data_IF_829299130079
#
_entry.id   IF_829299130079
#
_cell.length_a   1.000
_cell.length_b   1.000
_cell.length_c   1.000
_cell.angle_alpha   90.00
_cell.angle_beta   90.00
_cell.angle_gamma   90.00
#
_symmetry.space_group_name_H-M   'P 1'
#
loop_
_entity.id
_entity.type
_entity.pdbx_description
1 polymer ?
#
# COMPACT_ATOMS: atom_id res chain seq x y z
N UNK A 1 -66.94 -38.40 9.39
CA UNK A 1 -65.98 -37.71 9.06
C UNK A 1 -65.72 -36.55 8.52
N UNK A 2 -65.31 -35.29 9.94
CA UNK A 2 -65.07 -34.09 9.38
C UNK A 2 -63.32 -34.27 9.93
N UNK A 3 -62.70 -33.37 9.42
CA UNK A 3 -61.95 -32.81 8.16
C UNK A 3 -60.33 -32.10 8.02
N UNK A 4 -60.40 -32.21 6.95
CA UNK A 4 -58.69 -31.58 6.19
C UNK A 4 -57.83 -30.78 6.96
N UNK A 5 -56.73 -31.22 7.04
CA UNK A 5 -55.66 -30.33 7.04
C UNK A 5 -55.30 -29.70 5.53
N UNK A 6 -55.05 -28.59 5.11
CA UNK A 6 -54.84 -28.02 3.64
C UNK A 6 -53.39 -27.99 4.49
N UNK A 7 -52.22 -28.44 2.88
CA UNK A 7 -51.17 -28.49 2.71
C UNK A 7 -50.94 -27.21 1.74
N UNK A 8 -50.51 -25.96 2.49
CA UNK A 8 -50.18 -24.82 2.33
C UNK A 8 -48.99 -25.14 1.08
N UNK A 9 -48.86 -25.30 -0.20
CA UNK A 9 -47.80 -24.97 -1.03
C UNK A 9 -47.20 -23.44 -0.70
N UNK A 10 -45.94 -23.41 -0.02
CA UNK A 10 -45.16 -22.21 -0.17
C UNK A 10 -44.52 -22.17 -1.69
N UNK A 11 -45.49 -21.03 -2.24
CA UNK A 11 -44.73 -20.93 -3.73
C UNK A 11 -42.87 -19.96 -3.21
N UNK A 12 -42.15 -20.62 -3.47
CA UNK A 12 -40.81 -20.00 -3.55
C UNK A 12 -40.66 -18.21 -4.18
N UNK A 13 -41.38 -17.39 -3.03
CA UNK A 13 -40.92 -15.78 -3.72
C UNK A 13 -39.33 -15.98 -3.47
N UNK A 14 -38.29 -16.63 -3.81
CA UNK A 14 -36.67 -16.32 -3.94
C UNK A 14 -36.81 -15.25 -5.26
N UNK A 15 -37.38 -13.31 -4.12
CA UNK A 15 -37.06 -12.49 -5.26
C UNK A 15 -35.74 -12.55 -5.07
N UNK A 16 -34.71 -13.13 -5.97
CA UNK A 16 -33.31 -13.18 -6.62
C UNK A 16 -32.79 -11.11 -6.14
N UNK A 17 -32.75 -10.43 -5.14
CA UNK A 17 -32.09 -9.33 -5.10
C UNK A 17 -30.82 -9.65 -6.09
N UNK A 18 -31.11 -9.29 -7.76
CA UNK A 18 -30.18 -9.13 -8.17
C UNK A 18 -28.96 -7.78 -7.40
N UNK A 19 -27.93 -8.08 -6.81
CA UNK A 19 -26.45 -7.49 -6.73
C UNK A 19 -26.17 -6.98 -8.00
N UNK A 20 -26.83 -5.85 -8.06
CA UNK A 20 -26.15 -4.76 -9.25
C UNK A 20 -24.54 -4.95 -9.25
N UNK A 21 -23.95 -5.59 -10.14
CA UNK A 21 -22.36 -5.03 -9.84
C UNK A 21 -22.49 -4.07 -10.73
N UNK A 22 -22.36 -3.19 -9.40
CA UNK A 22 -21.53 -1.75 -10.07
C UNK A 22 -20.37 -2.03 -11.10
N UNK A 23 -20.22 -1.73 -11.81
CA UNK A 23 -19.07 -1.13 -12.85
C UNK A 23 -17.55 -0.95 -12.20
N UNK A 24 -16.27 -1.80 -12.09
CA UNK A 24 -15.79 -1.33 -11.15
C UNK A 24 -15.01 0.31 -12.01
N UNK A 25 -15.61 1.23 -11.42
CA UNK A 25 -14.83 2.68 -11.59
C UNK A 25 -13.43 2.44 -11.84
N UNK A 26 -13.25 3.10 -13.11
CA UNK A 26 -11.75 2.80 -13.99
C UNK A 26 -10.65 3.80 -12.52
N UNK A 27 -9.65 3.09 -12.60
CA UNK A 27 -8.39 3.21 -11.83
C UNK A 27 -8.67 4.43 -12.12
N UNK A 28 -8.03 5.73 -11.07
CA UNK A 28 -7.35 6.54 -11.13
C UNK A 28 -6.77 6.72 -12.34
N UNK A 29 -6.48 7.67 -13.42
CA UNK A 29 -5.34 7.68 -14.56
C UNK A 29 -3.81 7.83 -13.59
N UNK A 30 -4.39 9.13 -12.92
CA UNK A 30 -3.11 9.68 -12.36
C UNK A 30 -2.33 8.59 -11.64
N UNK A 31 -2.53 6.78 -11.49
CA UNK A 31 -2.00 5.97 -10.33
C UNK A 31 -1.65 5.18 -11.18
N UNK A 32 -2.28 5.11 -12.20
CA UNK A 32 -2.33 4.18 -13.81
C UNK A 32 -0.91 4.87 -14.31
N UNK A 33 -0.29 6.17 -14.26
CA UNK A 33 0.98 6.99 -14.49
C UNK A 33 2.06 6.22 -14.07
N UNK A 34 1.78 6.69 -12.33
CA UNK A 34 2.38 6.13 -11.38
C UNK A 34 2.98 5.35 -11.57
N UNK A 35 2.39 3.99 -11.75
CA UNK A 35 2.74 2.53 -12.01
C UNK A 35 3.82 2.54 -13.21
N UNK A 36 3.41 3.58 -14.22
CA UNK A 36 3.73 3.24 -15.64
C UNK A 36 5.30 3.85 -15.33
N UNK A 37 5.10 4.97 -14.90
CA UNK A 37 6.69 5.88 -14.34
C UNK A 37 7.71 4.92 -13.24
N UNK A 38 7.24 4.18 -12.52
CA UNK A 38 7.69 3.49 -11.81
C UNK A 38 8.26 1.97 -12.43
N UNK A 39 7.68 1.76 -13.52
CA UNK A 39 7.65 0.84 -14.43
C UNK A 39 9.44 1.65 -15.10
N UNK A 40 9.30 2.48 -15.52
CA UNK A 40 10.12 3.46 -16.50
C UNK A 40 11.23 3.62 -15.87
N UNK A 41 11.18 4.30 -14.66
CA UNK A 41 12.64 4.43 -13.82
C UNK A 41 12.85 3.33 -13.12
N UNK A 42 12.51 1.73 -12.94
CA UNK A 42 13.49 0.80 -12.38
C UNK A 42 14.50 0.36 -13.57
N UNK A 43 15.39 0.18 -13.10
CA UNK A 43 16.92 -0.40 -13.68
C UNK A 43 16.83 -1.74 -13.87
N UNK A 44 15.93 -2.58 -13.32
CA UNK A 44 15.43 -4.30 -13.23
C UNK A 44 14.63 -4.53 -14.39
N UNK A 45 13.79 -3.50 -15.27
CA UNK A 45 12.89 -3.48 -16.04
C UNK A 45 13.47 -4.05 -17.45
N UNK A 46 13.46 -4.86 -18.48
CA UNK A 46 13.88 -5.17 -19.76
C UNK A 46 13.79 -3.91 -20.34
N UNK A 47 14.41 -3.52 -21.34
CA UNK A 47 14.62 -2.32 -22.28
C UNK A 47 13.01 -2.54 -23.40
N UNK A 48 12.51 -3.51 -23.48
CA UNK A 48 11.27 -3.84 -24.29
C UNK A 48 9.99 -3.20 -23.40
N UNK A 49 10.04 -3.74 -22.42
CA UNK A 49 8.88 -3.10 -21.50
C UNK A 49 8.77 -1.32 -21.14
N UNK A 50 10.08 -1.28 -20.91
CA UNK A 50 10.39 0.15 -20.45
C UNK A 50 10.03 1.27 -22.27
N UNK A 51 9.55 0.73 -22.98
CA UNK A 51 9.20 1.20 -24.74
C UNK A 51 7.95 1.30 -23.95
N UNK A 52 7.24 -0.10 -24.26
CA UNK A 52 5.84 -0.36 -24.19
C UNK A 52 5.42 0.65 -22.97
N UNK A 53 5.70 0.38 -21.36
CA UNK A 53 5.48 1.65 -21.11
C UNK A 53 5.29 3.07 -21.17
N UNK A 54 6.63 3.71 -21.69
CA UNK A 54 6.75 4.62 -22.96
C UNK A 54 5.42 5.35 -23.38
N UNK A 55 5.31 4.34 -24.41
CA UNK A 55 3.86 4.53 -25.27
C UNK A 55 2.85 4.42 -24.53
N UNK A 56 2.59 3.65 -23.53
CA UNK A 56 1.26 4.12 -22.93
C UNK A 56 1.39 5.06 -22.06
N UNK A 57 2.00 5.49 -21.47
CA UNK A 57 2.27 6.46 -20.48
C UNK A 57 2.22 8.24 -21.81
N UNK A 58 2.61 7.73 -22.84
CA UNK A 58 2.21 8.95 -24.19
C UNK A 58 0.66 8.88 -24.22
N UNK A 59 0.07 7.42 -24.43
CA UNK A 59 -1.38 7.25 -24.66
C UNK A 59 -2.27 7.66 -24.01
N UNK A 60 -2.07 7.63 -22.30
CA UNK A 60 -2.89 7.96 -21.15
C UNK A 60 -2.65 9.39 -20.96
N UNK A 61 -1.78 10.38 -21.56
CA UNK A 61 -1.18 11.23 -21.14
C UNK A 61 -2.37 12.17 -22.50
N UNK A 62 -1.95 12.06 -23.32
CA UNK A 62 -2.99 12.59 -24.42
C UNK A 62 -4.60 12.55 -24.62
N UNK A 63 -4.70 11.20 -24.29
CA UNK A 63 -6.03 11.09 -23.78
C UNK A 63 -7.08 11.79 -22.69
N UNK A 64 -5.89 11.58 -21.73
CA UNK A 64 -6.54 12.67 -20.66
C UNK A 64 -5.95 14.03 -20.27
N UNK A 65 -5.28 15.02 -21.59
CA UNK A 65 -4.66 16.04 -21.64
C UNK A 65 -4.05 16.64 -20.45
N UNK A 66 -3.01 15.94 -19.87
CA UNK A 66 -2.16 16.00 -18.99
C UNK A 66 -0.68 16.56 -18.97
N UNK A 67 -0.97 18.19 -19.49
CA UNK A 67 -0.21 18.94 -20.02
C UNK A 67 1.00 19.23 -18.88
N UNK A 68 0.92 19.78 -17.43
CA UNK A 68 1.77 19.83 -16.29
C UNK A 68 2.88 18.65 -15.73
N UNK A 69 1.44 17.19 -15.78
CA UNK A 69 2.41 16.33 -15.50
C UNK A 69 3.57 15.93 -16.83
N UNK A 70 3.44 15.97 -17.96
CA UNK A 70 4.25 15.63 -18.67
C UNK A 70 5.38 16.46 -18.85
N UNK A 71 5.26 17.90 -18.38
CA UNK A 71 6.43 18.34 -17.92
C UNK A 71 7.29 18.21 -16.69
N UNK A 72 6.61 17.76 -15.97
CA UNK A 72 7.33 17.25 -14.42
C UNK A 72 8.08 15.93 -15.03
N UNK A 73 7.44 15.48 -15.96
CA UNK A 73 7.92 13.71 -16.07
C UNK A 73 8.81 14.32 -17.44
N UNK A 74 8.71 15.06 -18.38
CA UNK A 74 10.12 15.45 -19.11
C UNK A 74 11.18 15.83 -18.39
N UNK A 75 10.85 16.83 -17.50
CA UNK A 75 12.20 17.37 -16.46
C UNK A 75 12.73 16.05 -15.72
N UNK A 76 12.47 15.53 -15.35
CA UNK A 76 12.54 14.19 -14.31
C UNK A 76 13.11 13.03 -15.38
N UNK A 77 13.04 12.48 -16.47
CA UNK A 77 13.83 11.88 -17.50
C UNK A 77 14.58 12.34 -19.09
N UNK A 78 14.30 13.49 -19.25
CA UNK A 78 14.90 14.34 -19.89
C UNK A 78 14.59 14.09 -21.34
N UNK A 79 13.22 13.58 -21.46
CA UNK A 79 12.49 13.43 -22.80
C UNK A 79 12.17 14.45 -23.71
N UNK A 80 12.88 14.46 -25.17
CA UNK A 80 12.21 15.15 -25.83
C UNK A 80 11.06 14.70 -26.57
N UNK A 81 10.45 15.78 -26.17
CA UNK A 81 8.32 15.90 -26.62
C UNK A 81 8.69 16.51 -27.52
N UNK A 82 7.40 16.51 -28.57
CA UNK A 82 6.66 16.81 -30.10
C UNK A 82 6.14 18.31 -28.90
N UNK A 83 6.48 19.66 -28.67
CA UNK A 83 5.75 21.03 -28.54
C UNK A 83 4.95 21.29 -28.97
N UNK A 84 4.36 20.80 -30.50
CA UNK A 84 2.68 21.46 -30.86
C UNK A 84 1.97 20.37 -30.37
N UNK A 85 2.05 19.06 -29.72
CA UNK A 85 0.90 18.49 -28.90
C UNK A 85 1.12 19.11 -27.95
N UNK A 86 1.60 19.63 -26.90
CA UNK A 86 1.72 20.21 -25.40
C UNK A 86 0.83 21.41 -25.75
N UNK A 87 1.43 22.42 -26.66
CA UNK A 87 0.33 23.47 -26.91
C UNK A 87 -0.92 22.99 -27.51
N UNK A 88 -1.18 22.29 -28.09
CA UNK A 88 -2.43 21.92 -28.24
C UNK A 88 -3.63 21.25 -26.61
N UNK A 89 -2.57 20.52 -26.18
CA UNK A 89 -3.05 20.27 -24.63
C UNK A 89 -3.21 21.30 -23.76
N UNK A 90 -2.50 22.30 -23.84
CA UNK A 90 -2.35 23.13 -23.07
C UNK A 90 -3.68 24.52 -23.23
N UNK A 91 -3.68 24.56 -24.98
CA UNK A 91 -5.03 25.30 -25.81
C UNK A 91 -6.99 24.51 -24.70
N UNK A 92 -6.66 22.97 -24.35
CA UNK A 92 -7.45 22.22 -24.19
C UNK A 92 -7.69 23.00 -22.87
N UNK A 93 -6.68 22.89 -21.77
CA UNK A 93 -6.92 22.95 -20.66
C UNK A 93 -7.47 24.57 -20.85
N UNK A 94 -6.68 25.58 -21.05
CA UNK A 94 -7.47 26.61 -21.12
C UNK A 94 -8.38 26.79 -21.42
N UNK A 95 -9.08 26.02 -22.23
CA UNK A 95 -10.94 26.39 -22.54
C UNK A 95 -11.28 25.71 -21.53
N UNK A 96 -11.26 24.67 -21.08
CA UNK A 96 -11.82 24.01 -19.53
C UNK A 96 -11.80 24.32 -18.43
N UNK A 97 -10.78 25.24 -18.18
CA UNK A 97 -10.14 25.89 -17.10
C UNK A 97 -11.38 27.36 -17.83
N UNK A 98 -11.43 27.96 -18.31
CA UNK A 98 -12.34 29.12 -18.57
C UNK A 98 -13.89 28.74 -18.36
N UNK A 99 -14.35 27.35 -19.14
CA UNK A 99 -15.19 27.08 -18.95
C UNK A 99 -15.84 26.70 -17.37
N UNK A 100 -14.91 26.15 -16.40
CA UNK A 100 -14.84 26.12 -15.44
C UNK A 100 -15.39 27.17 -14.42
N UNK A 101 -14.31 28.71 -14.18
CA UNK A 101 -14.33 29.90 -13.68
C UNK A 101 -15.43 30.63 -14.34
N UNK A 102 -15.89 30.47 -15.54
CA UNK A 102 -17.37 31.38 -15.65
C UNK A 102 -18.16 30.66 -15.37
N UNK A 103 -18.41 29.25 -15.01
CA UNK A 103 -19.25 28.48 -14.17
C UNK A 103 -19.30 28.94 -12.58
N UNK A 104 -17.90 28.85 -11.93
CA UNK A 104 -17.79 29.44 -11.05
C UNK A 104 -18.11 31.21 -10.57
N UNK A 105 -17.96 32.06 -11.36
CA UNK A 105 -18.33 33.48 -11.67
C UNK A 105 -19.86 33.36 -11.45
N UNK A 106 -20.50 32.15 -12.60
CA UNK A 106 -22.18 32.50 -12.32
C UNK A 106 -22.87 32.03 -10.98
N UNK A 107 -22.02 30.86 -10.88
CA UNK A 107 -22.27 30.65 -9.30
C UNK A 107 -22.16 31.19 -8.39
N UNK A 108 -21.18 32.18 -8.28
CA UNK A 108 -21.04 33.16 -6.95
C UNK A 108 -22.35 34.53 -7.38
N UNK A 109 -22.34 34.79 -8.82
CA UNK A 109 -23.43 35.80 -8.69
C UNK A 109 -24.63 35.54 -8.69
N UNK A 110 -24.96 34.43 -9.22
CA UNK A 110 -27.00 33.87 -9.47
C UNK A 110 -27.27 32.68 -8.61
N UNK A 111 -26.45 32.16 -7.53
CA UNK A 111 -26.66 30.68 -7.49
C UNK A 111 -26.06 30.59 -5.93
N UNK A 112 -26.87 29.83 -5.39
CA UNK A 112 -26.34 29.42 -3.67
C UNK A 112 -25.09 28.58 -3.06
N UNK A 113 -24.63 28.86 -2.06
CA UNK A 113 -23.10 28.45 -1.95
C UNK A 113 -23.28 27.00 -1.80
N UNK A 114 -24.43 26.12 -2.45
CA UNK A 114 -24.12 24.41 -2.55
C UNK A 114 -23.54 24.67 -4.22
N UNK A 115 -23.90 25.41 -5.48
CA UNK A 115 -23.79 25.01 -6.58
C UNK A 115 -21.76 25.85 -6.76
N UNK A 116 -21.53 26.87 -5.77
CA UNK A 116 -20.34 27.38 -5.53
C UNK A 116 -19.65 26.26 -5.24
N UNK A 117 -19.82 25.41 -4.69
CA UNK A 117 -19.22 24.18 -4.18
C UNK A 117 -18.67 23.07 -5.03
N UNK A 118 -20.32 22.52 -5.71
CA UNK A 118 -19.98 21.71 -7.19
C UNK A 118 -19.22 22.43 -8.34
N UNK A 119 -19.42 23.46 -8.38
CA UNK A 119 -17.80 24.11 -9.17
C UNK A 119 -16.51 24.28 -8.47
N UNK A 120 -16.10 24.05 -7.43
CA UNK A 120 -14.75 24.41 -6.79
C UNK A 120 -14.67 22.93 -6.97
N UNK A 121 -15.71 21.79 -6.56
CA UNK A 121 -15.52 20.46 -6.86
C UNK A 121 -15.25 19.69 -8.52
N UNK A 122 -15.45 20.38 -9.37
CA UNK A 122 -15.28 20.00 -10.52
C UNK A 122 -13.79 20.73 -11.06
N UNK A 123 -13.27 21.62 -10.74
CA UNK A 123 -12.16 22.32 -10.84
C UNK A 123 -11.14 21.33 -9.94
N UNK A 124 -11.47 21.36 -8.99
CA UNK A 124 -10.48 20.49 -8.14
C UNK A 124 -10.01 18.95 -8.72
N UNK A 125 -11.27 18.17 -9.21
CA UNK A 125 -10.92 17.11 -10.09
C UNK A 125 -10.61 17.11 -11.57
N UNK A 126 -10.36 18.52 -11.91
CA UNK A 126 -9.93 18.59 -13.23
C UNK A 126 -8.52 19.13 -12.64
N UNK A 127 -8.45 20.26 -12.20
CA UNK A 127 -6.04 19.82 -11.34
C UNK A 127 -5.81 18.48 -10.84
N UNK A 128 -6.81 17.86 -10.38
CA UNK A 128 -6.41 16.68 -9.96
C UNK A 128 -5.94 15.72 -11.37
N UNK A 129 -6.70 15.81 -12.05
CA UNK A 129 -6.56 14.94 -13.78
C UNK A 129 -4.98 15.64 -14.55
N UNK A 130 -5.00 16.73 -14.88
CA UNK A 130 -3.83 17.62 -15.08
C UNK A 130 -3.09 17.31 -14.24
N UNK A 131 -2.65 16.82 -12.65
CA UNK A 131 -1.47 16.75 -11.91
C UNK A 131 -1.03 17.95 -11.66
N UNK A 132 -1.57 18.77 -11.31
CA UNK A 132 -1.00 20.07 -10.62
C UNK A 132 -0.99 20.17 -8.98
N UNK A 133 -0.10 19.57 -8.19
CA UNK A 133 0.02 19.53 -7.10
C UNK A 133 -0.79 20.89 -6.10
N UNK A 134 0.03 22.18 -6.73
CA UNK A 134 -0.04 23.45 -5.95
C UNK A 134 -1.02 24.16 -5.73
N UNK A 135 -1.72 24.18 -6.97
CA UNK A 135 -3.54 25.02 -7.25
C UNK A 135 -4.60 23.62 -6.85
N UNK A 136 -4.08 22.38 -7.20
CA UNK A 136 -4.87 21.74 -6.30
C UNK A 136 -5.04 21.40 -5.04
N UNK A 137 -4.22 21.68 -4.16
CA UNK A 137 -4.22 22.11 -2.82
C UNK A 137 -4.89 22.98 -2.06
N UNK A 138 -4.32 24.50 -3.04
CA UNK A 138 -5.17 25.60 -2.74
C UNK A 138 -6.58 25.52 -2.68
N UNK A 139 -6.91 24.62 -3.76
CA UNK A 139 -8.49 24.99 -3.99
C UNK A 139 -9.13 23.49 -3.19
N UNK A 140 -8.51 22.49 -2.95
CA UNK A 140 -9.01 21.31 -1.87
C UNK A 140 -9.20 22.25 -0.88
N UNK A 141 -8.47 22.99 -0.33
CA UNK A 141 -8.51 24.05 1.31
C UNK A 141 -9.73 25.00 1.32
N UNK A 142 -9.89 25.46 0.02
CA UNK A 142 -10.76 26.48 -0.33
C UNK A 142 -12.84 25.87 -0.14
N UNK A 143 -12.45 24.82 -0.80
CA UNK A 143 -13.42 23.40 -0.72
C UNK A 143 -14.28 22.93 0.54
N UNK A 144 -12.56 22.46 1.05
CA UNK A 144 -12.84 22.22 2.55
C UNK A 144 -13.57 23.35 3.56
N UNK A 145 -12.98 24.45 3.48
CA UNK A 145 -13.83 25.61 4.24
C UNK A 145 -15.32 26.15 4.17
N UNK A 146 -15.69 25.33 2.60
CA UNK A 146 -17.38 26.00 2.53
C UNK A 146 -17.24 24.79 2.21
N UNK A 147 -17.75 23.84 3.05
CA UNK A 147 -17.95 22.32 2.86
C UNK A 147 -18.27 22.13 4.37
N UNK A 148 -19.85 22.46 5.15
CA UNK A 148 -20.15 22.04 5.92
C UNK A 148 -20.40 20.46 6.38
N UNK A 149 -20.65 19.46 5.64
CA UNK A 149 -21.17 18.17 5.18
C UNK A 149 -19.83 16.86 5.29
N UNK A 150 -19.52 16.38 6.25
CA UNK A 150 -18.24 15.44 6.70
C UNK A 150 -18.35 14.53 5.53
N UNK A 151 -19.35 14.08 4.70
CA UNK A 151 -18.98 12.94 3.64
C UNK A 151 -18.16 13.98 2.42
N UNK A 152 -18.60 14.60 1.93
CA UNK A 152 -17.59 15.26 1.12
C UNK A 152 -16.88 16.02 1.24
N UNK A 153 -16.31 16.68 2.82
CA UNK A 153 -14.87 16.63 3.18
C UNK A 153 -14.03 15.29 3.58
N UNK A 154 -14.30 14.49 3.84
CA UNK A 154 -13.70 13.09 3.40
C UNK A 154 -13.34 13.02 2.06
N UNK A 155 -13.98 13.19 1.24
CA UNK A 155 -14.25 12.70 -0.09
C UNK A 155 -12.66 13.67 -0.64
N UNK A 156 -12.51 14.76 0.10
CA UNK A 156 -11.18 15.65 -0.53
C UNK A 156 -10.69 15.21 -0.16
N UNK A 157 -10.53 14.88 1.39
CA UNK A 157 -9.24 14.25 2.17
C UNK A 157 -8.71 13.11 1.69
N UNK A 158 -9.31 12.27 0.86
CA UNK A 158 -9.26 10.99 -0.08
C UNK A 158 -8.11 11.32 -0.96
N UNK A 159 -8.45 12.70 -2.13
CA UNK A 159 -8.55 13.15 -2.77
C UNK A 159 -6.80 13.85 -2.96
N UNK A 160 -6.62 14.51 -1.80
CA UNK A 160 -5.69 14.73 -1.31
C UNK A 160 -4.15 13.73 -1.10
N UNK A 161 -5.11 12.60 -0.61
CA UNK A 161 -3.89 11.49 0.05
C UNK A 161 -3.61 10.96 -1.08
N UNK A 162 -4.10 10.88 -2.22
CA UNK A 162 -3.92 10.28 -3.88
C UNK A 162 -3.30 11.25 -4.20
N UNK A 163 -3.38 12.50 -3.97
CA UNK A 163 -2.59 13.10 -4.96
C UNK A 163 -0.91 13.20 -4.19
N UNK A 164 -0.98 13.17 -2.72
CA UNK A 164 0.29 12.70 -1.71
C UNK A 164 0.82 11.84 -1.90
N UNK A 165 0.01 10.67 -2.44
CA UNK A 165 0.94 9.02 -2.92
C UNK A 165 1.61 9.49 -4.08
N UNK A 166 0.54 9.96 -5.44
CA UNK A 166 1.46 9.68 -6.55
C UNK A 166 2.40 10.89 -6.72
N UNK A 167 2.92 12.03 -5.53
CA UNK A 167 3.94 12.77 -6.08
C UNK A 167 4.89 12.34 -5.14
N UNK A 168 4.49 11.28 -4.89
CA UNK A 168 5.26 10.68 -3.06
C UNK A 168 6.19 11.77 -2.37
N UNK A 169 5.02 12.33 -1.61
CA UNK A 169 4.92 13.19 -1.08
C UNK A 169 4.64 13.02 0.84
N UNK A 170 4.76 12.48 1.36
CA UNK A 170 4.69 11.85 2.91
C UNK A 170 4.07 12.89 3.45
N UNK A 171 4.31 13.92 3.45
CA UNK A 171 4.09 15.02 4.53
C UNK A 171 2.44 15.24 4.24
N UNK A 172 2.04 15.34 2.96
CA UNK A 172 0.96 15.93 2.62
C UNK A 172 -0.53 14.63 2.53
N UNK A 173 0.35 13.57 2.31
CA UNK A 173 -0.34 12.24 3.04
C UNK A 173 -0.82 12.48 4.22
N UNK A 174 0.37 12.47 5.31
CA UNK A 174 0.44 12.45 6.85
C UNK A 174 -0.86 13.51 7.05
N UNK A 175 -1.10 14.41 6.64
CA UNK A 175 -1.90 15.60 7.14
C UNK A 175 -3.00 15.04 6.52
N UNK A 176 -3.24 14.66 5.29
CA UNK A 176 -4.00 13.58 4.72
C UNK A 176 -4.97 13.18 5.43
N UNK A 177 -4.69 11.96 6.39
CA UNK A 177 -4.60 10.91 6.69
C UNK A 177 -5.61 11.40 8.51
N UNK A 178 -5.03 12.32 8.89
CA UNK A 178 -4.92 12.70 10.15
C UNK A 178 -6.08 13.85 9.95
N UNK A 179 -6.17 14.65 9.16
CA UNK A 179 -8.07 15.03 9.21
C UNK A 179 -8.60 13.92 9.02
N UNK A 180 -8.50 13.16 7.69
CA UNK A 180 -9.36 12.53 7.77
C UNK A 180 -9.89 11.57 9.37
N UNK A 181 -8.86 11.10 9.90
CA UNK A 181 -9.44 11.07 11.38
C UNK A 181 -10.43 11.41 12.20
N UNK A 182 -9.89 12.79 12.40
CA UNK A 182 -10.88 13.85 12.69
C UNK A 182 -12.20 13.71 12.61
N UNK A 183 -12.34 13.62 11.11
CA UNK A 183 -13.78 13.80 10.72
C UNK A 183 -14.40 12.29 10.09
N UNK A 184 -13.90 11.39 10.53
CA UNK A 184 -14.51 9.67 10.88
C UNK A 184 -15.56 9.53 11.61
N UNK A 185 -15.57 10.72 12.87
CA UNK A 185 -16.45 10.31 13.60
C UNK A 185 -17.80 10.11 13.66
N UNK A 186 -18.52 10.76 12.80
CA UNK A 186 -19.78 10.83 11.91
C UNK A 186 -20.14 10.41 10.59
N UNK A 187 -19.02 9.27 9.99
CA UNK A 187 -18.88 8.81 8.67
C UNK A 187 -19.85 7.42 8.10
N UNK A 188 -20.01 7.66 7.28
CA UNK A 188 -20.39 6.25 6.33
C UNK A 188 -19.60 4.94 6.55
N UNK A 189 -19.71 3.66 6.96
CA UNK A 189 -19.23 2.68 6.42
C UNK A 189 -18.93 2.12 5.77
N UNK A 190 -18.94 2.55 4.79
CA UNK A 190 -18.24 2.52 3.29
C UNK A 190 -17.39 3.42 3.33
N UNK A 191 -16.94 4.74 3.88
CA UNK A 191 -15.61 5.52 3.70
C UNK A 191 -15.37 5.27 4.80
N UNK A 192 -15.32 4.96 5.86
CA UNK A 192 -14.18 4.40 6.72
C UNK A 192 -13.49 2.97 6.09
N UNK A 193 -13.97 2.03 5.33
CA UNK A 193 -13.43 1.10 4.52
C UNK A 193 -12.41 1.43 3.68
N UNK A 194 -12.84 2.71 2.96
CA UNK A 194 -12.13 3.66 2.32
C UNK A 194 -10.81 4.11 3.05
N UNK A 195 -10.64 4.49 3.77
CA UNK A 195 -10.20 5.14 4.62
C UNK A 195 -8.98 4.13 5.55
N UNK A 196 -9.21 3.39 5.95
CA UNK A 196 -8.61 1.90 6.10
C UNK A 196 -7.58 1.55 5.43
N UNK A 197 -8.44 1.60 3.73
CA UNK A 197 -7.07 1.15 2.95
C UNK A 197 -6.43 2.24 2.46
N UNK A 198 -6.68 3.52 2.30
CA UNK A 198 -5.53 4.66 2.15
C UNK A 198 -4.43 4.62 3.09
N UNK A 199 -5.21 4.68 4.89
CA UNK A 199 -4.05 4.41 5.80
C UNK A 199 -3.28 3.57 6.09
N UNK A 200 -3.67 1.96 5.17
CA UNK A 200 -3.04 0.87 4.88
C UNK A 200 -1.87 1.31 4.15
N UNK A 201 -2.10 1.70 3.38
CA UNK A 201 -1.14 1.96 1.74
C UNK A 201 -0.21 2.68 2.42
N UNK A 202 -0.52 3.75 3.45
CA UNK A 202 0.25 5.02 3.62
C UNK A 202 1.15 4.15 4.60
N UNK A 203 0.72 3.75 5.24
CA UNK A 203 1.51 2.95 6.34
C UNK A 203 2.52 1.86 5.78
N UNK A 204 1.92 1.32 4.68
CA UNK A 204 3.34 0.31 4.05
C UNK A 204 4.18 1.19 3.82
N UNK A 205 3.91 2.63 2.83
CA UNK A 205 4.68 3.34 2.25
C UNK A 205 5.57 3.96 3.40
N UNK A 206 5.44 3.92 4.34
CA UNK A 206 5.92 4.51 5.66
C UNK A 206 7.39 3.39 6.24
N UNK A 207 7.12 2.45 6.03
CA UNK A 207 7.57 1.19 6.57
C UNK A 207 6.91 0.74 7.88
N UNK A 208 5.84 1.44 7.86
CA UNK A 208 4.70 0.26 9.37
C UNK A 208 4.06 -0.50 8.60
N UNK A 209 4.70 -1.88 8.91
CA UNK A 209 4.01 -2.99 8.12
C UNK A 209 2.95 -3.58 9.18
N UNK A 210 2.72 -3.22 10.56
CA UNK A 210 2.50 -3.96 11.45
C UNK A 210 1.58 -2.91 11.57
N UNK A 211 1.30 -1.92 11.80
CA UNK A 211 -0.34 -0.80 11.69
C UNK A 211 -0.87 -1.39 10.31
N UNK A 212 -0.12 -0.97 8.89
CA UNK A 212 -0.72 -1.26 8.03
C UNK A 212 -1.04 -2.56 7.67
N UNK A 213 -0.46 -4.17 7.81
CA UNK A 213 -1.06 -5.39 7.80
C UNK A 213 -2.43 -5.17 8.65
N UNK A 214 -2.51 -4.66 10.14
CA UNK A 214 -4.03 -4.97 10.72
C UNK A 214 -5.17 -4.15 10.04
N UNK A 215 -4.57 -3.23 9.41
CA UNK A 215 -5.43 -2.49 8.81
C UNK A 215 -6.12 -2.99 6.97
N UNK A 216 -5.33 -3.46 6.82
CA UNK A 216 -5.31 -4.17 5.16
C UNK A 216 -6.28 -5.37 5.07
N UNK A 217 -5.47 -6.07 6.38
CA UNK A 217 -6.34 -7.63 6.48
C UNK A 217 -7.94 -7.14 6.85
N UNK A 218 -8.19 -6.53 7.81
CA UNK A 218 -9.67 -5.86 8.28
C UNK A 218 -10.30 -5.52 6.94
N UNK A 219 -9.84 -4.87 6.04
CA UNK A 219 -10.69 -4.30 4.28
C UNK A 219 -10.75 -5.38 3.36
N UNK A 220 -10.28 -6.16 3.32
CA UNK A 220 -10.06 -7.99 2.45
C UNK A 220 -11.67 -7.83 2.08
N UNK A 221 -12.48 -7.95 2.98
CA UNK A 221 -13.60 -8.56 2.55
C UNK A 221 -14.92 -7.35 2.00
N UNK A 222 -14.20 -6.54 2.15
CA UNK A 222 -14.85 -5.06 2.31
C UNK A 222 -13.91 -4.05 1.12
N UNK A 223 -13.07 -4.72 0.38
CA UNK A 223 -12.83 -3.61 -0.86
C UNK A 223 -13.59 -3.13 -1.29
N UNK A 224 -13.90 -1.88 -1.07
CA UNK A 224 -14.49 -0.96 -2.22
C UNK A 224 -13.62 0.27 -2.74
N UNK A 225 -12.34 0.30 -2.90
CA UNK A 225 -11.20 1.26 -3.47
C UNK A 225 -10.70 1.08 -4.65
N UNK A 226 -11.80 0.96 -5.92
CA UNK A 226 -11.21 0.55 -7.12
C UNK A 226 -10.43 1.87 -7.69
N UNK A 227 -10.50 2.56 -7.12
CA UNK A 227 -9.88 4.20 -7.49
C UNK A 227 -8.59 3.83 -7.66
N UNK A 228 -8.18 3.22 -6.45
CA UNK A 228 -6.93 3.41 -6.20
C UNK A 228 -5.89 2.00 -6.65
N UNK A 229 -6.42 0.84 -6.39
CA UNK A 229 -5.59 -0.60 -7.40
C UNK A 229 -6.79 -1.44 -7.89
N UNK A 230 -6.09 -2.37 -8.30
CA UNK A 230 -6.71 -3.68 -8.87
C UNK A 230 -7.00 -4.59 -7.74
N UNK A 231 -8.18 -5.14 -7.35
CA UNK A 231 -8.10 -6.18 -6.42
C UNK A 231 -7.08 -7.27 -6.43
N UNK A 232 -6.77 -7.74 -7.05
CA UNK A 232 -5.55 -8.58 -6.85
C UNK A 232 -3.97 -8.05 -6.82
N UNK A 233 -3.84 -6.08 -7.07
CA UNK A 233 -2.97 -5.66 -5.94
C UNK A 233 -3.33 -5.57 -5.26
N UNK A 234 -4.40 -5.13 -4.37
CA UNK A 234 -4.66 -5.02 -3.29
C UNK A 234 -4.56 -6.53 -2.62
N UNK A 235 -4.42 -7.17 -2.90
CA UNK A 235 -4.36 -8.65 -1.82
C UNK A 235 -2.90 -8.57 -2.16
N UNK A 236 -2.21 -8.64 -2.97
CA UNK A 236 -0.68 -9.33 -3.25
C UNK A 236 -0.02 -7.86 -1.98
N UNK A 237 -0.51 -6.85 -1.70
CA UNK A 237 -0.04 -5.89 -0.87
C UNK A 237 -0.17 -6.58 0.55
N UNK A 238 -1.77 -6.51 0.65
CA UNK A 238 -1.87 -7.27 2.17
C UNK A 238 -1.19 -8.51 2.66
N UNK A 239 -0.83 -9.09 1.65
CA UNK A 239 -0.08 -10.66 1.88
C UNK A 239 1.20 -10.40 2.32
N UNK A 240 1.51 -8.92 1.24
CA UNK A 240 2.87 -9.44 1.51
C UNK A 240 2.97 -8.21 2.56
N UNK A 241 2.58 -7.72 3.54
CA UNK A 241 2.85 -6.36 4.46
C UNK A 241 2.75 -7.56 5.80
N UNK A 242 1.38 -8.61 5.60
CA UNK A 242 1.35 -9.68 7.05
C UNK A 242 2.34 -10.92 6.60
N UNK A 243 2.85 -10.84 6.13
CA UNK A 243 3.91 -11.94 6.29
C UNK A 243 4.90 -11.76 7.12
N UNK A 244 5.53 -11.02 7.12
CA UNK A 244 6.63 -10.17 7.98
C UNK A 244 6.07 -10.20 9.57
N UNK A 245 4.84 -9.79 9.46
CA UNK A 245 4.20 -8.95 11.17
C UNK A 245 3.55 -9.95 11.77
N UNK A 246 2.79 -11.40 10.58
CA UNK A 246 1.73 -12.18 11.62
C UNK A 246 2.29 -13.84 12.17
N UNK A 247 1.61 -13.87 12.92
CA UNK A 247 2.55 -15.32 13.62
C UNK A 247 2.13 -16.70 12.83
N UNK A 248 2.72 -17.77 12.52
CA UNK A 248 2.21 -18.65 11.81
C UNK A 248 1.06 -19.56 12.12
N UNK A 249 0.24 -18.99 13.29
CA UNK A 249 -1.14 -19.68 13.82
C UNK A 249 -2.00 -18.03 12.65
N UNK A 250 -1.81 -17.01 13.26
CA UNK A 250 -2.80 -16.35 12.52
C UNK A 250 -2.44 -16.23 10.61
N UNK A 251 -1.44 -16.43 10.15
CA UNK A 251 -0.79 -16.65 8.72
C UNK A 251 -2.03 -17.90 7.77
N UNK A 252 -2.25 -18.52 8.77
CA UNK A 252 -3.17 -19.56 8.31
C UNK A 252 -4.76 -18.96 8.04
N UNK A 253 -4.88 -18.65 9.68
CA UNK A 253 -6.61 -18.25 9.81
C UNK A 253 -6.87 -17.19 8.96
N UNK A 254 -6.00 -16.25 8.80
CA UNK A 254 -6.50 -15.09 8.32
C UNK A 254 -6.15 -14.84 6.66
N UNK A 255 -5.18 -16.00 6.34
CA UNK A 255 -4.55 -15.88 4.58
C UNK A 255 -4.67 -17.22 3.69
N UNK A 256 -4.42 -18.32 4.07
CA UNK A 256 -4.52 -19.57 3.99
C UNK A 256 -5.92 -19.90 4.03
N UNK A 257 -6.73 -19.59 4.78
CA UNK A 257 -8.04 -20.44 4.80
C UNK A 257 -9.19 -19.30 4.75
N UNK A 258 -8.50 -18.36 4.04
CA UNK A 258 -9.50 -16.85 3.56
C UNK A 258 -9.75 -16.98 2.02
N UNK A 259 -11.11 -17.35 1.63
CA UNK A 259 -11.74 -17.43 0.16
C UNK A 259 -11.41 -16.29 -0.60
N UNK A 260 -11.19 -15.09 0.03
CA UNK A 260 -11.19 -14.14 -1.10
C UNK A 260 -9.64 -13.98 -1.39
N UNK A 261 -8.32 -14.44 -0.82
CA UNK A 261 -7.05 -14.30 -1.07
C UNK A 261 -6.69 -15.61 -1.65
N UNK A 262 -7.93 -16.70 -1.60
CA UNK A 262 -7.44 -17.87 -2.59
C UNK A 262 -8.19 -17.76 -3.80
N UNK A 263 -9.23 -16.54 -4.03
CA UNK A 263 -9.85 -16.28 -5.41
C UNK A 263 -8.59 -15.51 -6.15
N UNK A 264 -8.02 -14.84 -5.52
CA UNK A 264 -7.08 -13.84 -6.30
C UNK A 264 -6.03 -14.57 -6.73
N UNK A 265 -5.78 -14.23 -8.15
CA UNK A 265 -4.64 -14.80 -9.21
C UNK A 265 -3.41 -14.09 -8.83
N UNK A 266 -2.90 -14.76 -7.58
CA UNK A 266 -1.41 -14.53 -6.91
C UNK A 266 -1.14 -16.00 -6.48
N UNK A 267 -0.55 -16.50 -7.32
CA UNK A 267 -0.13 -18.03 -7.47
C UNK A 267 1.49 -18.08 -6.60
N UNK A 268 2.55 -17.04 -6.99
CA UNK A 268 3.88 -16.79 -6.60
C UNK A 268 3.78 -16.24 -4.98
N UNK A 269 2.58 -15.89 -4.58
CA UNK A 269 3.03 -15.87 -3.14
C UNK A 269 2.33 -16.65 -2.31
N UNK A 270 1.28 -16.73 -3.07
CA UNK A 270 0.71 -18.29 -2.20
C UNK A 270 1.09 -18.97 -2.43
N UNK A 271 2.02 -19.38 -3.40
CA UNK A 271 3.13 -20.70 -3.11
C UNK A 271 4.16 -20.14 -2.29
N UNK A 272 5.05 -19.02 -1.94
CA UNK A 272 5.58 -18.39 -0.76
C UNK A 272 5.42 -18.57 0.30
N UNK A 273 4.15 -18.57 0.61
CA UNK A 273 3.74 -18.54 1.91
C UNK A 273 3.38 -20.45 2.31
N UNK A 274 2.52 -21.49 1.32
CA UNK A 274 2.67 -22.38 1.34
C UNK A 274 3.41 -23.26 1.82
N UNK A 275 4.87 -23.04 1.35
CA UNK A 275 6.19 -23.15 1.51
C UNK A 275 6.53 -23.14 2.81
N UNK A 276 6.36 -22.09 3.18
CA UNK A 276 6.99 -21.31 4.03
C UNK A 276 5.56 -22.58 5.91
N UNK A 277 4.69 -22.50 5.39
CA UNK A 277 3.97 -22.70 6.12
C UNK A 277 4.22 -24.49 6.53
N UNK A 278 4.20 -24.84 5.56
CA UNK A 278 4.92 -26.65 5.27
C UNK A 278 6.26 -26.85 5.41
N UNK A 279 6.62 -25.58 5.87
CA UNK A 279 8.53 -26.08 6.31
C UNK A 279 9.48 -26.57 5.03
N UNK A 280 8.93 -26.37 3.93
CA UNK A 280 9.77 -26.78 2.74
C UNK A 280 11.36 -25.88 2.24
N UNK A 281 11.99 -25.74 3.49
CA UNK A 281 12.96 -24.54 3.72
C UNK A 281 13.65 -24.92 2.20
N UNK A 282 13.95 -25.98 1.33
CA UNK A 282 14.98 -25.81 -0.27
C UNK A 282 14.10 -25.24 -1.24
N UNK A 283 12.75 -24.95 -1.04
CA UNK A 283 11.80 -24.10 -2.02
C UNK A 283 11.59 -22.57 -1.98
N UNK A 284 11.89 -22.30 -0.69
CA UNK A 284 11.77 -20.70 0.15
C UNK A 284 12.34 -19.61 -0.71
N UNK A 285 13.97 -20.20 -0.80
CA UNK A 285 14.48 -18.73 -1.22
C UNK A 285 13.98 -18.58 -3.02
N UNK A 286 13.93 -20.00 -3.70
CA UNK A 286 13.76 -19.58 -4.78
C UNK A 286 12.46 -19.07 -5.09
N UNK A 287 11.04 -19.30 -4.29
CA UNK A 287 10.38 -18.74 -4.62
C UNK A 287 9.85 -16.73 -4.01
N UNK A 288 10.73 -16.58 -2.90
CA UNK A 288 11.01 -15.82 -2.19
C UNK A 288 11.58 -14.60 -3.35
N UNK A 289 12.68 -15.58 -4.35
CA UNK A 289 13.16 -14.17 -5.56
C UNK A 289 12.05 -14.11 -6.37
N UNK A 290 11.57 -15.03 -6.85
CA UNK A 290 10.15 -14.74 -7.74
C UNK A 290 9.06 -13.33 -7.29
N UNK A 291 8.74 -13.80 -5.69
CA UNK A 291 7.98 -12.82 -5.46
C UNK A 291 8.49 -11.42 -5.76
N UNK A 292 10.05 -11.12 -4.92
CA UNK A 292 10.95 -9.90 -4.81
C UNK A 292 11.05 -9.50 -6.03
N UNK A 293 11.11 -10.08 -7.42
CA UNK A 293 11.34 -9.49 -8.38
C UNK A 293 9.50 -8.79 -8.95
N UNK A 294 8.59 -9.59 -8.85
CA UNK A 294 7.22 -9.17 -8.75
C UNK A 294 7.00 -7.18 -8.29
N UNK A 295 7.69 -7.55 -6.79
CA UNK A 295 7.65 -6.81 -5.62
C UNK A 295 8.31 -5.26 -5.90
N UNK A 296 9.43 -5.37 -7.03
CA UNK A 296 10.16 -4.61 -7.63
C UNK A 296 9.35 -3.17 -8.99
N UNK A 297 8.35 -4.31 -8.97
CA UNK A 297 7.95 -3.83 -10.28
C UNK A 297 6.36 -2.56 -9.46
N UNK A 298 5.93 -2.79 -8.37
CA UNK A 298 5.35 -2.05 -7.26
C UNK A 298 5.93 -0.84 -6.92
N UNK A 299 4.86 0.45 -7.46
CA UNK A 299 5.55 1.33 -6.71
C UNK A 299 5.93 1.67 -5.09
N UNK A 300 4.46 1.07 -4.47
CA UNK A 300 4.33 1.39 -3.16
C UNK A 300 5.25 0.41 -2.01
N UNK A 301 5.79 -0.88 -2.60
CA UNK A 301 6.70 -1.74 -2.33
C UNK A 301 8.73 -1.76 -2.91
N UNK A 302 8.56 -0.87 -4.01
CA UNK A 302 9.77 -1.36 -4.43
C UNK A 302 10.83 -0.72 -3.70
N UNK A 303 10.76 0.80 -2.76
CA UNK A 303 11.78 0.85 -1.81
C UNK A 303 12.12 0.34 -0.97
N UNK A 304 10.90 -0.98 -0.46
CA UNK A 304 10.80 -1.76 0.43
C UNK A 304 11.65 -3.45 0.18
N UNK A 305 11.65 -3.54 -0.62
CA UNK A 305 12.14 -5.03 -1.21
C UNK A 305 13.31 -5.29 -0.49
N UNK A 306 14.18 -4.56 0.24
CA UNK A 306 15.57 -5.41 0.72
C UNK A 306 14.57 -5.64 1.86
N UNK A 307 14.24 -4.80 2.47
CA UNK A 307 13.27 -4.56 4.11
C UNK A 307 12.68 -6.06 4.07
N UNK A 308 11.86 -6.09 2.92
CA UNK A 308 10.82 -7.37 3.15
C UNK A 308 11.66 -8.76 2.63
N UNK A 309 12.51 -8.79 2.18
CA UNK A 309 13.52 -9.91 1.78
C UNK A 309 14.35 -9.90 3.12
N UNK A 310 14.90 -8.76 4.12
CA UNK A 310 15.88 -9.15 5.23
C UNK A 310 14.66 -9.89 6.48
N UNK A 311 13.21 -9.52 6.22
CA UNK A 311 12.53 -9.93 7.22
C UNK A 311 11.90 -11.13 7.56
N UNK A 312 11.59 -11.65 6.13
CA UNK A 312 11.18 -13.01 5.91
C UNK A 312 12.11 -13.70 5.59
N UNK A 313 14.15 -13.67 5.88
CA UNK A 313 14.63 -14.56 5.72
C UNK A 313 14.97 -14.83 7.69
N UNK A 314 14.46 -13.52 8.49
CA UNK A 314 14.58 -13.59 9.81
C UNK A 314 13.44 -14.53 10.55
N UNK A 315 12.11 -14.76 9.56
CA UNK A 315 11.09 -15.44 9.53
C UNK A 315 11.49 -16.77 9.67
N UNK A 316 11.72 -17.18 8.67
CA UNK A 316 11.80 -18.36 8.25
C UNK A 316 13.17 -19.22 8.93
N UNK A 317 14.67 -18.21 9.17
CA UNK A 317 15.55 -18.98 9.90
C UNK A 317 15.05 -19.10 11.73
N UNK A 318 14.22 -18.51 11.75
CA UNK A 318 13.74 -18.46 13.36
C UNK A 318 12.84 -19.75 13.16
N UNK A 319 12.15 -19.64 12.22
CA UNK A 319 11.09 -20.77 12.41
C UNK A 319 11.57 -22.17 12.47
N UNK A 320 13.05 -22.24 12.06
CA UNK A 320 14.01 -23.58 11.79
C UNK A 320 14.48 -23.67 13.13
N UNK A 321 14.60 -22.83 13.25
CA UNK A 321 16.00 -22.69 14.32
C UNK A 321 14.53 -22.97 15.97
N UNK A 322 13.86 -22.39 15.99
CA UNK A 322 12.78 -22.94 17.23
C UNK A 322 12.44 -23.48 17.56
N UNK A 323 12.78 -25.13 16.57
CA UNK A 323 12.33 -26.61 16.52
C UNK A 323 13.46 -27.24 16.94
N UNK A 324 14.79 -26.74 17.38
CA UNK A 324 15.79 -27.68 17.50
C UNK A 324 16.67 -26.93 18.70
N UNK A 325 17.44 -27.12 19.96
CA UNK A 325 17.88 -26.81 20.69
C UNK A 325 19.06 -26.12 20.25
N UNK A 326 20.10 -27.48 19.35
CA UNK A 326 21.55 -27.03 18.72
C UNK A 326 21.11 -27.83 17.31
N UNK A 327 21.77 -27.47 16.34
CA UNK A 327 22.14 -27.96 14.89
C UNK A 327 23.29 -27.05 14.10
N UNK A 328 23.87 -28.54 13.49
CA UNK A 328 24.72 -28.46 12.82
C UNK A 328 25.14 -27.23 11.63
N UNK A 329 25.87 -26.94 11.03
CA UNK A 329 25.58 -25.76 9.88
C UNK A 329 25.31 -26.47 8.99
N UNK A 330 26.11 -27.48 8.78
CA UNK A 330 25.88 -28.62 7.34
C UNK A 330 24.71 -29.11 7.39
N UNK A 331 23.88 -29.24 8.56
CA UNK A 331 22.53 -29.87 8.65
C UNK A 331 21.75 -28.98 8.02
N UNK A 332 21.95 -27.61 8.64
CA UNK A 332 20.75 -26.17 8.38
C UNK A 332 20.98 -25.78 6.46
N UNK A 333 22.24 -26.31 5.89
CA UNK A 333 22.72 -25.54 4.75
C UNK A 333 22.17 -26.54 3.84
N UNK A 334 22.20 -27.94 4.08
CA UNK A 334 21.16 -28.78 2.92
C UNK A 334 19.58 -29.09 3.40
N UNK A 335 19.18 -28.28 4.33
CA UNK A 335 17.63 -28.10 4.44
C UNK A 335 17.51 -27.20 3.65
N UNK A 336 18.11 -25.80 3.46
CA UNK A 336 17.69 -24.34 2.65
C UNK A 336 18.41 -24.79 1.06
N UNK A 337 19.64 -25.49 0.78
CA UNK A 337 19.94 -25.45 -0.22
C UNK A 337 20.66 -24.63 -0.17
N UNK A 338 21.44 -23.80 1.02
CA UNK A 338 21.96 -22.74 0.63
C UNK A 338 24.03 -23.24 0.90
N UNK A 339 24.69 -22.76 0.20
CA UNK A 339 26.23 -22.90 0.29
C UNK A 339 26.76 -22.83 2.11
N UNK A 340 27.48 -23.18 2.91
CA UNK A 340 27.63 -22.95 3.96
C UNK A 340 28.13 -22.41 4.39
N UNK A 341 28.91 -21.22 3.27
CA UNK A 341 30.08 -20.12 3.60
C UNK A 341 29.34 -18.41 3.60
N UNK A 342 27.46 -19.10 2.99
CA UNK A 342 26.84 -18.27 2.40
C UNK A 342 26.03 -17.94 3.80
N UNK A 343 25.84 -18.97 4.43
CA UNK A 343 24.69 -18.98 5.75
C UNK A 343 25.13 -18.69 6.76
N UNK A 344 26.78 -18.75 6.65
CA UNK A 344 27.55 -18.12 7.83
C UNK A 344 27.66 -16.87 8.10
N UNK A 345 27.64 -16.05 6.86
CA UNK A 345 27.70 -14.86 6.73
C UNK A 345 26.03 -14.30 7.14
N UNK A 346 25.31 -14.90 6.30
CA UNK A 346 23.82 -14.75 6.51
C UNK A 346 23.44 -14.97 8.35
N UNK A 347 23.38 -15.60 8.65
CA UNK A 347 23.37 -15.62 10.24
C UNK A 347 24.10 -14.84 11.01
N UNK A 348 25.35 -14.73 10.50
CA UNK A 348 26.57 -13.71 11.17
C UNK A 348 25.92 -12.34 11.61
N UNK A 349 25.43 -11.57 10.39
CA UNK A 349 24.85 -10.39 10.10
C UNK A 349 23.13 -10.30 11.17
N UNK A 350 22.70 -11.94 11.20
CA UNK A 350 21.43 -11.38 11.63
C UNK A 350 21.60 -11.71 13.15
N UNK A 351 22.96 -12.15 13.62
CA UNK A 351 22.99 -12.15 15.26
C UNK A 351 23.62 -11.35 16.04
N UNK A 352 24.72 -10.23 14.81
CA UNK A 352 25.33 -9.26 15.26
C UNK A 352 23.67 -8.56 15.68
N UNK A 353 23.01 -8.11 14.64
CA UNK A 353 22.06 -7.27 14.59
C UNK A 353 21.14 -7.88 15.79
N UNK A 354 20.99 -8.58 16.67
CA UNK A 354 20.09 -8.72 17.53
C UNK A 354 18.73 -9.67 17.42
N UNK A 355 18.74 -10.12 16.02
CA UNK A 355 17.41 -10.14 15.23
C UNK A 355 16.95 -11.85 15.78
N UNK A 356 17.72 -12.76 15.39
CA UNK A 356 17.85 -14.08 16.24
C UNK A 356 18.84 -14.30 17.21
N UNK A 357 17.85 -15.04 17.84
CA UNK A 357 18.64 -15.42 19.58
C UNK A 357 19.23 -16.69 19.37
N UNK A 358 20.46 -16.74 18.73
CA UNK A 358 21.18 -18.31 18.18
C UNK A 358 22.70 -17.81 18.87
N UNK A 359 23.47 -18.61 19.01
CA UNK A 359 25.15 -18.30 19.14
C UNK A 359 25.16 -19.12 18.56
N UNK A 360 26.79 -18.78 17.47
CA UNK A 360 27.34 -19.77 16.30
C UNK A 360 28.35 -20.32 16.71
N UNK A 361 29.17 -21.56 16.97
CA UNK A 361 30.73 -21.57 17.14
C UNK A 361 31.00 -22.40 15.86
N UNK A 362 31.88 -21.46 15.72
CA UNK A 362 32.79 -22.32 13.99
C UNK A 362 33.92 -23.29 14.22
N UNK A 363 34.02 -23.54 15.96
CA UNK A 363 35.09 -24.79 15.84
C UNK A 363 34.33 -26.14 15.77
N UNK A 364 32.75 -25.74 16.32
CA UNK A 364 32.01 -27.10 16.38
C UNK A 364 31.02 -27.65 15.35
N UNK A 365 30.97 -26.09 14.28
CA UNK A 365 30.07 -25.86 13.20
C UNK A 365 29.05 -25.95 13.91
N UNK A 366 28.14 -25.93 15.25
CA UNK A 366 27.08 -25.92 15.86
C UNK A 366 26.61 -24.53 15.88
N UNK A 367 25.39 -24.39 15.84
CA UNK A 367 24.35 -23.16 16.17
C UNK A 367 23.65 -23.69 17.58
N UNK A 368 23.65 -23.09 18.44
CA UNK A 368 22.81 -23.11 19.54
C UNK A 368 22.24 -22.26 19.75
N UNK A 369 20.72 -22.67 20.11
CA UNK A 369 19.52 -21.62 20.38
C UNK A 369 19.63 -21.01 21.71
N UNK A 370 19.71 -19.69 21.85
CA UNK A 370 19.18 -19.33 23.27
C UNK A 370 17.28 -18.95 23.89
N UNK A 371 16.73 -19.96 24.17
CA UNK A 371 15.35 -19.52 25.05
C UNK A 371 15.60 -19.10 26.13
N UNK A 372 15.94 -17.24 26.14
CA UNK A 372 15.99 -16.69 27.17
C UNK A 372 14.30 -16.34 28.11
N UNK A 373 14.53 -16.30 28.58
CA UNK A 373 13.53 -15.54 29.35
C UNK A 373 12.71 -14.26 28.98
N UNK A 374 11.40 -14.34 28.52
CA UNK A 374 10.96 -13.14 27.90
C UNK A 374 11.12 -11.58 28.84
N UNK A 375 11.39 -11.99 29.99
CA UNK A 375 11.49 -10.58 31.26
C UNK A 375 12.87 -10.42 30.78
N UNK A 376 13.97 -10.67 30.42
CA UNK A 376 15.01 -10.33 30.06
C UNK A 376 15.21 -9.57 28.61
N UNK A 377 14.41 -10.12 27.30
CA UNK A 377 13.55 -8.93 26.09
C UNK A 377 13.20 -8.28 26.74
N UNK A 378 12.15 -8.27 27.55
CA UNK A 378 11.52 -6.97 27.58
C UNK A 378 12.36 -5.74 28.45
N UNK A 379 13.04 -6.53 29.54
CA UNK A 379 14.12 -5.45 30.10
C UNK A 379 15.54 -4.90 29.10
N UNK A 380 15.98 -4.98 28.44
CA UNK A 380 16.94 -4.54 27.62
C UNK A 380 16.24 -3.61 26.48
N UNK A 381 14.42 -3.98 25.93
CA UNK A 381 13.76 -3.40 25.39
C UNK A 381 13.71 -2.11 25.86
N UNK A 382 13.21 -1.87 27.41
CA UNK A 382 12.82 -1.16 27.87
C UNK A 382 14.13 0.28 28.42
N UNK A 383 15.01 -0.23 28.37
CA UNK A 383 16.31 0.33 28.35
C UNK A 383 17.06 1.20 27.10
N UNK A 384 16.90 0.12 25.85
CA UNK A 384 16.98 0.64 24.65
C UNK A 384 16.02 1.80 24.76
N UNK A 385 14.86 1.43 24.49
CA UNK A 385 13.61 2.91 24.40
C UNK A 385 13.67 3.87 25.31
N UNK A 386 13.70 3.57 26.65
CA UNK A 386 14.17 4.29 27.96
C UNK A 386 15.34 5.42 27.31
N UNK A 387 16.80 5.14 27.16
CA UNK A 387 17.75 5.87 26.44
C UNK A 387 17.73 7.18 25.38
N UNK A 388 16.37 6.05 24.69
CA UNK A 388 15.99 7.16 23.26
C UNK A 388 15.33 7.93 24.07
N UNK A 389 14.43 7.85 24.86
CA UNK A 389 13.25 9.00 25.06
C UNK A 389 14.08 9.67 26.11
N UNK A 390 15.26 9.36 26.92
CA UNK A 390 16.16 10.38 27.43
C UNK A 390 16.84 11.63 26.94
N UNK A 391 17.51 11.00 25.47
CA UNK A 391 18.38 11.54 24.73
C UNK A 391 17.37 12.58 24.30
N UNK A 392 16.13 12.40 23.29
CA UNK A 392 15.20 13.32 22.85
C UNK A 392 14.97 14.41 24.01
N UNK A 393 14.31 13.91 25.29
CA UNK A 393 14.18 15.22 26.27
C UNK A 393 15.42 15.84 26.32
N UNK A 394 16.57 15.66 26.73
CA UNK A 394 17.93 16.11 27.10
C UNK A 394 17.74 17.23 25.87
N UNK A 395 17.45 16.96 24.31
CA UNK A 395 17.78 17.51 23.16
C UNK A 395 16.66 18.76 23.67
N UNK A 396 15.45 18.53 23.74
CA UNK A 396 14.38 19.56 23.89
C UNK A 396 14.47 20.63 25.08
N UNK A 397 14.93 19.62 26.10
CA UNK A 397 15.52 21.21 27.07
C UNK A 397 16.66 22.08 27.19
N UNK A 398 17.48 21.57 26.17
CA UNK A 398 18.63 22.22 25.89
C UNK A 398 18.24 23.60 24.78
N UNK A 399 16.92 22.92 24.00
CA UNK A 399 16.57 23.84 22.68
C UNK A 399 15.39 24.79 23.59
N UNK A 400 14.89 24.61 24.94
CA UNK A 400 13.87 25.40 25.92
C UNK A 400 14.95 26.38 26.64
N UNK A 401 15.95 26.22 26.89
CA UNK A 401 16.75 26.82 28.20
C UNK A 401 17.83 27.79 27.07
N UNK A 402 17.97 27.51 25.64
CA UNK A 402 18.50 28.68 25.23
C UNK A 402 17.15 29.50 24.50
#
# INVERSE_FOLDING_TARGET
MPPQTKGTTFRDNEEEEELQIEEPVPMSPLISLLHLRHTYASQYVDESKREEAKAKILKEAYDHNMAPYLRFICESFAWSLEESKMQEMDAFNAKKLEELDARLKDAQENLGDVEVRESLLAKCEHFARIGDLQECLKFNMECSSKTLAAGPKLDLCFQRILLGIAFSDNEIAANGVRDAHRLMKDGDWERRNRLKVYEGIYYVFIRDFKRGSELLLDSISTFASSELMDFNEFILITVVASLPVLSRSDLKQQILDSPEVRSANIKDVFHLITVIYNCRYKEVFSALDTVCQHLRGIVYLSQHVNYFFREVRVLVFTQFLDSYSSVTLNSMSAAFGIPPPVLDNMLGTLISNERIACKMDRVSDSITTYRGDTTNFDYHRIVKNGDLLLNRIQKLSRLAEM
#
